data_IF_082303491283
#
_entry.id   IF_082303491283
#
_cell.length_a   1.000
_cell.length_b   1.000
_cell.length_c   1.000
_cell.angle_alpha   90.00
_cell.angle_beta   90.00
_cell.angle_gamma   90.00
#
_symmetry.space_group_name_H-M   'P 1'
#
loop_
_entity.id
_entity.type
_entity.pdbx_description
1 polymer ?
#
# COMPACT_ATOMS: atom_id res chain seq x y z
N UNK A 1 8.17 -58.28 15.55
CA UNK A 1 6.91 -56.99 14.92
C UNK A 1 6.82 -56.08 15.48
N UNK A 2 7.46 -55.76 17.38
CA UNK A 2 7.37 -54.70 17.69
C UNK A 2 7.78 -53.51 17.10
N UNK A 3 9.16 -53.59 15.98
CA UNK A 3 9.83 -52.13 15.68
C UNK A 3 9.03 -51.95 14.45
N UNK A 4 8.59 -52.64 13.22
CA UNK A 4 7.98 -52.38 12.46
C UNK A 4 6.85 -51.23 12.25
N UNK A 5 6.17 -51.99 13.32
CA UNK A 5 4.82 -50.64 13.52
C UNK A 5 5.02 -49.45 14.60
N UNK A 6 6.22 -48.96 15.26
CA UNK A 6 6.98 -48.02 15.32
C UNK A 6 7.59 -47.24 14.54
N UNK A 7 8.52 -47.75 13.49
CA UNK A 7 8.77 -47.08 12.35
C UNK A 7 7.41 -46.48 11.36
N UNK A 8 6.19 -47.60 10.72
CA UNK A 8 5.29 -46.46 10.30
C UNK A 8 4.49 -45.54 11.10
N UNK A 9 4.09 -45.69 12.51
CA UNK A 9 3.85 -44.56 13.31
C UNK A 9 4.77 -43.14 13.04
N UNK A 10 5.96 -43.51 13.15
CA UNK A 10 6.90 -42.32 13.51
C UNK A 10 7.56 -41.46 11.90
N UNK A 11 6.71 -42.90 10.76
CA UNK A 11 6.63 -41.97 9.35
C UNK A 11 5.68 -41.43 9.06
N UNK A 12 4.88 -41.43 9.37
CA UNK A 12 3.19 -40.66 9.43
C UNK A 12 3.23 -39.41 10.06
N UNK A 13 4.09 -39.67 11.21
CA UNK A 13 4.11 -38.52 11.97
C UNK A 13 4.80 -37.29 11.41
N UNK A 14 5.90 -37.57 10.81
CA UNK A 14 7.09 -36.82 10.10
C UNK A 14 6.36 -36.42 8.70
N UNK A 15 5.67 -37.18 8.01
CA UNK A 15 4.46 -36.59 6.69
C UNK A 15 3.71 -35.83 7.12
N UNK A 16 2.68 -35.63 8.56
CA UNK A 16 1.82 -35.33 8.74
C UNK A 16 2.50 -33.51 9.16
N UNK A 17 3.47 -33.55 9.72
CA UNK A 17 4.15 -32.46 10.30
C UNK A 17 5.01 -31.36 9.04
N UNK A 18 5.52 -32.33 7.54
CA UNK A 18 5.89 -31.93 7.03
C UNK A 18 4.85 -31.38 6.31
N UNK A 19 3.53 -31.86 5.80
CA UNK A 19 2.20 -30.95 5.23
C UNK A 19 1.55 -29.71 5.71
N UNK A 20 1.61 -30.24 7.20
CA UNK A 20 1.81 -28.83 8.26
C UNK A 20 2.59 -27.93 7.85
N UNK A 21 3.83 -27.85 7.80
CA UNK A 21 4.86 -27.07 7.85
C UNK A 21 5.03 -26.33 6.16
N UNK A 22 4.48 -26.75 5.26
CA UNK A 22 4.00 -26.78 3.91
C UNK A 22 2.57 -25.64 3.98
N UNK A 23 1.66 -26.15 4.91
CA UNK A 23 0.82 -25.40 4.71
C UNK A 23 0.80 -23.76 5.76
N UNK A 24 1.78 -23.98 6.14
CA UNK A 24 2.29 -22.92 6.56
C UNK A 24 3.69 -21.68 6.10
N UNK A 25 4.03 -22.26 4.73
CA UNK A 25 4.78 -21.36 3.78
C UNK A 25 3.99 -20.06 3.72
N UNK A 26 4.31 -19.01 3.56
CA UNK A 26 3.50 -17.70 3.07
C UNK A 26 4.13 -17.40 1.54
N UNK A 27 2.54 -17.55 1.53
CA UNK A 27 3.25 -16.86 -0.46
C UNK A 27 3.31 -15.41 -0.76
N UNK A 28 4.31 -15.34 -0.98
CA UNK A 28 4.36 -13.79 -1.11
C UNK A 28 4.65 -13.37 -3.04
N UNK A 29 4.55 -14.22 -3.10
CA UNK A 29 4.36 -13.89 -5.18
C UNK A 29 3.34 -12.55 -5.35
N UNK A 30 3.79 -11.53 -6.06
CA UNK A 30 3.02 -10.66 -5.96
C UNK A 30 1.98 -10.73 -7.08
N UNK A 31 1.52 -12.01 -7.87
CA UNK A 31 0.53 -12.72 -8.94
C UNK A 31 -0.27 -12.83 -8.25
N UNK A 32 -0.32 -13.95 -6.55
CA UNK A 32 -0.86 -14.05 -5.97
C UNK A 32 -1.60 -13.42 -4.88
N UNK A 33 -1.60 -11.93 -4.99
CA UNK A 33 -1.68 -10.38 -3.74
C UNK A 33 -3.49 -10.65 -4.22
N UNK A 34 -4.17 -10.91 -3.15
CA UNK A 34 -5.45 -10.93 -3.25
C UNK A 34 -5.61 -9.19 -3.09
N UNK A 35 -6.29 -9.05 -3.84
CA UNK A 35 -7.09 -7.51 -4.10
C UNK A 35 -8.16 -7.05 -3.39
N UNK A 36 -9.29 -5.82 -3.54
CA UNK A 36 -10.46 -5.76 -2.97
C UNK A 36 -11.32 -5.92 -4.07
N UNK A 37 -11.98 -7.21 -3.53
CA UNK A 37 -13.35 -7.44 -4.56
C UNK A 37 -14.56 -6.28 -5.29
N UNK A 38 -14.81 -6.24 -6.14
CA UNK A 38 -15.65 -5.03 -6.42
C UNK A 38 -15.33 -3.86 -6.16
N UNK A 39 -14.18 -3.23 -6.05
CA UNK A 39 -13.74 -2.22 -5.75
C UNK A 39 -14.66 -1.18 -6.81
N UNK A 40 -15.37 0.12 -5.99
CA UNK A 40 -16.07 0.83 -6.15
C UNK A 40 -15.34 2.58 -6.62
N UNK A 41 -15.05 2.68 -7.45
CA UNK A 41 -14.14 3.97 -7.30
C UNK A 41 -14.80 4.97 -6.98
N UNK A 42 -15.94 5.33 -7.13
CA UNK A 42 -16.82 5.90 -6.55
C UNK A 42 -17.10 6.62 -4.96
N UNK A 43 -17.31 4.84 -4.14
CA UNK A 43 -17.09 5.31 -3.01
C UNK A 43 -15.90 5.22 -2.31
N UNK A 44 -14.27 4.96 -3.13
CA UNK A 44 -13.17 5.51 -2.96
C UNK A 44 -12.78 6.55 -3.03
N UNK A 45 -13.47 7.51 -3.61
CA UNK A 45 -13.42 8.76 -3.71
C UNK A 45 -13.31 10.05 -2.41
N UNK A 46 -12.86 11.10 -2.51
CA UNK A 46 -12.62 11.50 -0.91
C UNK A 46 -10.99 11.56 -1.11
N UNK A 47 -10.96 12.24 0.47
CA UNK A 47 -9.62 12.58 1.25
C UNK A 47 -9.17 11.31 1.96
N UNK A 48 -7.81 11.00 1.56
CA UNK A 48 -7.11 10.08 2.49
C UNK A 48 -6.13 9.94 3.29
N UNK A 49 -5.71 10.14 4.26
CA UNK A 49 -4.80 11.10 5.55
C UNK A 49 -3.60 9.04 5.52
N UNK A 50 -2.59 9.09 4.73
CA UNK A 50 -1.41 8.25 5.41
C UNK A 50 -1.40 8.23 6.19
N UNK A 51 -1.47 7.03 7.44
CA UNK A 51 -0.84 6.81 9.07
C UNK A 51 0.33 5.76 8.84
N UNK A 52 0.53 5.31 7.85
CA UNK A 52 1.63 4.12 8.20
C UNK A 52 1.58 4.32 6.54
N UNK A 53 3.42 3.68 6.55
CA UNK A 53 3.93 3.48 5.16
C UNK A 53 4.96 2.04 5.12
N UNK A 54 5.07 1.38 4.03
CA UNK A 54 6.37 0.79 4.04
C UNK A 54 7.06 1.85 2.96
N UNK A 55 8.57 2.12 3.20
CA UNK A 55 9.20 2.23 2.05
C UNK A 55 9.95 1.69 0.79
N UNK A 56 9.70 1.82 -0.46
CA UNK A 56 10.44 1.94 -1.51
C UNK A 56 12.16 1.85 -1.46
N UNK A 57 12.73 1.66 -2.28
CA UNK A 57 14.34 2.32 -2.19
C UNK A 57 13.71 3.40 -2.93
N UNK A 58 14.72 4.79 -2.72
CA UNK A 58 15.12 5.84 -3.03
C UNK A 58 14.18 6.78 -2.62
N UNK A 59 14.03 8.19 -3.25
CA UNK A 59 13.24 9.16 -2.69
C UNK A 59 11.95 9.01 -2.75
N UNK A 60 11.38 9.11 -1.46
CA UNK A 60 9.85 8.81 -1.32
C UNK A 60 9.61 10.16 -0.08
N UNK A 61 7.93 10.53 -0.14
CA UNK A 61 7.44 11.00 0.81
C UNK A 61 7.62 10.57 2.41
N UNK A 62 7.51 11.49 2.74
CA UNK A 62 7.97 11.29 4.41
C UNK A 62 7.28 10.91 5.39
N UNK A 63 6.10 12.33 5.44
CA UNK A 63 5.43 12.36 6.63
C UNK A 63 4.03 13.56 5.69
N UNK A 64 3.16 13.85 6.67
CA UNK A 64 1.95 15.14 6.03
C UNK A 64 1.43 14.12 5.31
N UNK A 65 1.15 13.06 4.60
CA UNK A 65 0.93 12.59 3.21
C UNK A 65 -0.55 12.53 3.45
N UNK A 66 -1.05 13.18 2.54
CA UNK A 66 -2.36 13.32 2.01
C UNK A 66 -2.55 13.13 0.61
N UNK A 67 -4.27 12.26 0.19
CA UNK A 67 -4.08 12.16 -0.90
C UNK A 67 -5.40 12.37 -1.14
N UNK A 68 -6.33 13.67 -2.52
CA UNK A 68 -7.85 13.30 -2.81
C UNK A 68 -7.95 12.52 -4.08
N UNK A 69 -8.44 11.49 -3.98
CA UNK A 69 -9.22 11.11 -5.34
C UNK A 69 -10.07 11.73 -5.84
N UNK A 70 -10.55 12.01 -7.08
CA UNK A 70 -11.40 12.41 -7.72
C UNK A 70 -12.08 11.32 -8.68
N UNK A 71 -13.43 11.19 -9.27
CA UNK A 71 -13.87 10.06 -10.02
C UNK A 71 -14.44 11.39 -10.75
N UNK A 72 -14.37 11.52 -12.15
CA UNK A 72 -14.92 11.88 -13.10
C UNK A 72 -16.44 11.72 -13.47
N UNK A 73 -17.79 12.31 -14.26
CA UNK A 73 -18.91 11.98 -14.52
C UNK A 73 -18.61 10.83 -15.72
N UNK A 74 -17.01 11.03 -16.43
CA UNK A 74 -16.86 9.92 -17.04
C UNK A 74 -16.43 8.42 -16.76
N UNK A 75 -16.26 8.79 -15.36
CA UNK A 75 -15.65 7.44 -14.60
C UNK A 75 -14.20 7.27 -14.53
N UNK A 76 -13.33 8.33 -14.86
CA UNK A 76 -12.00 8.63 -14.99
C UNK A 76 -11.74 8.86 -13.98
N UNK A 77 -10.77 8.04 -12.95
CA UNK A 77 -10.20 8.53 -12.16
C UNK A 77 -8.69 9.38 -12.12
N UNK A 78 -8.57 10.15 -11.20
CA UNK A 78 -7.31 11.06 -10.80
C UNK A 78 -7.35 11.25 -9.22
N UNK A 79 -6.01 11.78 -9.20
CA UNK A 79 -5.84 12.36 -7.49
C UNK A 79 -4.67 13.42 -7.69
N UNK A 80 -4.83 13.86 -6.31
CA UNK A 80 -3.73 14.68 -6.08
C UNK A 80 -3.02 14.44 -4.88
N UNK A 81 -1.88 14.31 -4.47
CA UNK A 81 -1.56 13.91 -3.21
C UNK A 81 -0.18 15.25 -2.89
N UNK A 82 -0.19 15.27 -1.61
CA UNK A 82 0.89 16.18 -1.09
C UNK A 82 1.13 15.96 0.37
N UNK A 83 2.80 16.05 0.61
CA UNK A 83 3.55 15.31 1.48
C UNK A 83 4.83 15.62 1.83
N UNK A 84 5.64 16.07 2.90
CA UNK A 84 7.21 16.27 3.41
C UNK A 84 7.99 15.63 2.94
N UNK A 85 8.81 15.70 1.78
CA UNK A 85 10.11 15.37 1.59
C UNK A 85 11.36 15.88 1.58
N UNK A 86 12.21 15.32 1.52
CA UNK A 86 13.91 16.16 2.13
C UNK A 86 14.25 16.10 0.77
N UNK A 87 14.81 16.42 -0.22
CA UNK A 87 15.47 16.43 -1.56
C UNK A 87 16.93 16.96 -0.86
N UNK A 88 17.54 17.17 -2.12
CA UNK A 88 19.52 17.03 -2.17
C UNK A 88 19.68 18.00 -1.66
N UNK A 89 20.55 18.08 -0.75
CA UNK A 89 21.24 19.05 0.35
C UNK A 89 20.58 19.19 1.83
N UNK A 90 19.48 18.15 2.27
CA UNK A 90 18.62 18.31 3.45
C UNK A 90 17.58 19.92 2.89
N UNK A 91 17.27 19.91 2.20
CA UNK A 91 16.16 21.13 1.80
C UNK A 91 14.47 20.46 1.68
N UNK A 92 13.96 20.17 2.78
CA UNK A 92 12.76 20.03 3.13
C UNK A 92 11.46 21.20 2.23
N UNK A 93 10.72 20.43 2.01
CA UNK A 93 9.71 21.25 1.45
C UNK A 93 8.09 20.19 1.17
N UNK A 94 7.00 20.76 0.79
CA UNK A 94 6.28 19.63 0.09
C UNK A 94 5.86 19.86 -1.05
N UNK A 95 5.67 18.13 -1.50
CA UNK A 95 6.00 17.98 -2.74
C UNK A 95 4.42 17.88 -3.35
N UNK A 96 3.56 18.60 -4.04
CA UNK A 96 2.25 18.96 -4.53
C UNK A 96 2.61 17.67 -6.05
N UNK A 97 1.79 16.17 -5.65
CA UNK A 97 1.87 15.07 -6.90
C UNK A 97 0.49 15.05 -7.32
N UNK A 98 0.44 15.02 -8.76
CA UNK A 98 -0.62 14.84 -9.82
C UNK A 98 -0.77 13.14 -10.12
N UNK A 99 -1.49 12.55 -10.25
CA UNK A 99 -1.60 10.93 -10.87
C UNK A 99 -3.18 10.91 -11.56
N UNK A 100 -2.92 10.13 -12.45
CA UNK A 100 -3.99 9.79 -13.41
C UNK A 100 -4.19 8.19 -13.51
N UNK A 101 -4.86 8.24 -13.55
CA UNK A 101 -5.84 5.84 -13.49
C UNK A 101 -5.95 5.55 -14.75
N UNK A 102 -4.65 4.47 -15.17
CA UNK A 102 -5.16 3.43 -16.09
C UNK A 102 -6.41 2.65 -15.83
N UNK A 103 -7.39 2.20 -16.21
CA UNK A 103 -8.12 1.04 -16.03
C UNK A 103 -7.35 -0.58 -16.33
N UNK A 104 -7.39 -1.77 -15.39
CA UNK A 104 -7.01 -3.15 -16.10
C UNK A 104 -8.43 -3.83 -15.85
N UNK A 105 -8.10 -5.06 -16.20
CA UNK A 105 -9.52 -5.73 -16.24
C UNK A 105 -9.65 -6.17 -14.75
N UNK A 106 -9.06 -5.94 -13.71
CA UNK A 106 -9.29 -6.24 -12.51
C UNK A 106 -9.70 -4.27 -12.03
N UNK A 107 -10.72 -4.57 -11.28
CA UNK A 107 -10.97 -2.88 -11.16
C UNK A 107 -10.16 -2.44 -10.12
N UNK A 108 -9.47 -3.36 -8.96
CA UNK A 108 -8.95 -2.51 -7.98
C UNK A 108 -7.01 -2.58 -8.12
N UNK A 109 -7.01 -2.74 -9.57
CA UNK A 109 -5.39 -2.75 -10.05
C UNK A 109 -5.76 -1.71 -11.29
N UNK A 110 -5.19 -0.61 -10.77
CA UNK A 110 -4.90 0.66 -11.55
C UNK A 110 -3.45 0.09 -12.05
N UNK A 111 -3.14 1.32 -13.21
CA UNK A 111 -1.60 1.49 -13.23
C UNK A 111 -2.03 3.22 -13.13
N UNK A 112 -1.02 3.78 -12.14
CA UNK A 112 -0.84 4.97 -11.69
C UNK A 112 0.13 5.96 -12.58
N UNK A 113 0.03 6.76 -13.38
CA UNK A 113 0.88 7.71 -13.94
C UNK A 113 0.81 8.88 -12.87
N UNK A 114 2.23 9.25 -12.51
CA UNK A 114 2.06 10.50 -11.51
C UNK A 114 3.32 11.11 -11.85
N UNK A 115 3.05 12.52 -11.29
CA UNK A 115 4.42 13.60 -11.63
C UNK A 115 3.95 15.18 -10.71
N UNK A 116 4.87 15.33 -10.19
CA UNK A 116 5.26 16.73 -9.65
C UNK A 116 4.49 17.78 -10.24
N UNK A 117 3.99 18.94 -9.70
CA UNK A 117 2.95 20.72 -10.36
C UNK A 117 4.57 20.87 -10.46
N UNK A 118 5.30 20.93 -9.43
CA UNK A 118 7.07 21.77 -10.23
C UNK A 118 7.92 20.37 -11.06
N UNK A 119 8.30 20.78 -12.09
CA UNK A 119 9.47 20.16 -13.01
C UNK A 119 10.43 19.29 -12.08
N UNK A 120 10.77 20.15 -11.19
CA UNK A 120 12.51 19.03 -10.51
C UNK A 120 11.75 17.85 -9.33
N UNK A 121 9.99 17.48 -9.41
CA UNK A 121 9.36 16.66 -8.80
C UNK A 121 9.69 15.43 -9.29
N UNK A 122 9.73 14.39 -9.18
CA UNK A 122 9.71 13.26 -9.70
C UNK A 122 8.32 13.03 -10.80
N UNK A 123 8.63 11.88 -11.77
CA UNK A 123 7.61 11.66 -12.94
C UNK A 123 7.50 10.25 -13.02
N UNK A 124 6.76 9.23 -13.11
CA UNK A 124 6.66 7.82 -13.00
C UNK A 124 5.36 7.26 -13.49
N UNK A 125 6.11 6.03 -13.48
CA UNK A 125 4.58 5.08 -13.80
C UNK A 125 4.47 4.27 -12.90
N UNK A 126 3.41 3.70 -11.91
CA UNK A 126 3.56 2.65 -11.19
C UNK A 126 2.33 2.07 -11.17
N UNK A 127 2.07 0.44 -10.36
CA UNK A 127 1.12 0.02 -10.09
C UNK A 127 0.35 0.61 -9.21
N UNK A 128 -0.98 0.48 -9.00
CA UNK A 128 -1.77 1.35 -7.62
C UNK A 128 -2.56 0.16 -7.31
N UNK A 129 -2.60 -0.80 -6.66
CA UNK A 129 -3.68 -1.35 -6.34
C UNK A 129 -4.26 -1.19 -4.51
N UNK A 130 -5.44 -1.57 -4.81
CA UNK A 130 -5.95 -1.06 -3.38
C UNK A 130 -6.32 -2.98 -2.95
N UNK A 131 -5.58 -3.19 -1.81
CA UNK A 131 -6.14 -4.63 -1.05
C UNK A 131 -7.04 -4.63 -0.74
N UNK A 132 -7.55 -3.91 0.29
CA UNK A 132 -8.70 -3.85 1.39
C UNK A 132 -9.06 -2.36 1.61
N UNK A 133 -10.38 -2.04 1.50
CA UNK A 133 -10.64 -0.64 2.13
C UNK A 133 -12.45 -1.03 2.31
N UNK A 134 -12.79 -0.54 3.19
CA UNK A 134 -14.20 -0.28 3.77
C UNK A 134 -14.68 0.91 3.57
N UNK A 135 -13.77 2.02 2.25
CA UNK A 135 -14.08 3.14 2.13
C UNK A 135 -14.77 4.11 2.92
N UNK A 136 -15.14 4.22 4.07
CA UNK A 136 -15.52 5.02 5.10
C UNK A 136 -14.28 5.09 6.17
N UNK A 137 -13.28 4.46 6.19
CA UNK A 137 -12.80 4.64 7.66
C UNK A 137 -10.98 4.46 6.84
N UNK A 138 -10.76 3.03 6.35
CA UNK A 138 -9.43 2.79 6.21
C UNK A 138 -9.76 2.14 4.32
N UNK A 139 -8.18 2.08 3.98
CA UNK A 139 -7.62 1.47 2.92
C UNK A 139 -6.21 1.27 2.59
N UNK A 140 -5.99 0.31 2.39
CA UNK A 140 -4.61 -0.52 2.08
C UNK A 140 -3.89 -0.33 0.71
N UNK A 141 -3.33 0.89 0.30
CA UNK A 141 -2.53 0.28 -0.92
C UNK A 141 -1.18 -0.43 -0.75
N UNK A 142 -0.88 -1.20 -1.97
CA UNK A 142 -0.05 -1.64 -2.10
C UNK A 142 0.56 -1.59 -3.83
N UNK A 143 2.16 -1.57 -4.12
CA UNK A 143 2.75 -1.26 -5.92
C UNK A 143 4.21 -1.62 -5.48
N UNK A 144 4.19 -2.91 -6.39
CA UNK A 144 5.43 -3.22 -6.28
C UNK A 144 5.74 -2.59 -7.78
N UNK A 145 7.41 -2.37 -7.69
CA UNK A 145 8.04 -1.54 -8.94
C UNK A 145 9.15 -2.73 -9.57
N UNK A 146 9.47 -3.93 -9.16
CA UNK A 146 10.35 -4.80 -9.32
C UNK A 146 10.07 -6.04 -8.47
N UNK A 147 9.93 -6.85 -9.90
CA UNK A 147 9.65 -8.20 -9.47
C UNK A 147 10.74 -8.87 -9.45
N UNK A 148 11.48 -9.98 -8.36
CA UNK A 148 12.40 -10.92 -8.45
C UNK A 148 11.85 -12.04 -9.68
N UNK A 149 12.86 -12.88 -9.81
CA UNK A 149 13.23 -14.14 -10.41
C UNK A 149 11.90 -15.47 -10.15
N UNK A 150 11.81 -15.18 -8.88
CA UNK A 150 10.74 -16.22 -8.19
C UNK A 150 9.15 -15.63 -8.09
N UNK A 151 9.13 -14.00 -8.92
CA UNK A 151 7.83 -13.79 -8.76
C UNK A 151 7.57 -12.81 -7.49
N UNK A 152 8.71 -12.53 -6.34
CA UNK A 152 7.92 -11.92 -4.95
C UNK A 152 8.39 -10.46 -5.42
N UNK A 153 8.63 -9.62 -5.01
CA UNK A 153 8.49 -7.92 -5.20
C UNK A 153 9.85 -7.91 -4.18
N UNK A 154 10.93 -7.30 -5.25
CA UNK A 154 12.10 -6.76 -4.54
C UNK A 154 12.00 -5.08 -4.61
N UNK A 155 11.44 -4.21 -5.02
CA UNK A 155 11.16 -3.03 -4.30
C UNK A 155 9.86 -2.85 -4.75
N UNK A 156 9.29 -2.85 -3.27
CA UNK A 156 7.61 -1.95 -3.36
C UNK A 156 7.72 -1.23 -2.54
N UNK A 157 5.68 -0.60 -2.48
CA UNK A 157 5.83 0.57 -1.51
C UNK A 157 4.31 0.26 -1.26
N UNK A 158 3.83 0.92 0.11
CA UNK A 158 2.58 0.62 0.53
C UNK A 158 2.20 1.69 1.29
N UNK A 159 0.78 2.23 1.20
CA UNK A 159 0.19 2.97 2.50
C UNK A 159 -0.87 2.43 3.05
N UNK A 160 -1.06 2.49 4.33
CA UNK A 160 -2.27 2.17 5.53
C UNK A 160 -3.01 3.82 5.67
N UNK A 161 -4.07 4.25 5.02
CA UNK A 161 -4.83 5.27 4.23
C UNK A 161 -5.90 5.00 5.66
N UNK A 162 -6.15 6.03 6.10
CA UNK A 162 -7.17 6.38 7.17
C UNK A 162 -8.08 7.72 6.70
N UNK A 163 -9.83 7.49 6.90
CA UNK A 163 -10.49 8.93 6.37
C UNK A 163 -10.05 10.14 7.75
N UNK A 164 -9.40 9.59 9.59
CA UNK A 164 -9.09 10.29 9.99
C UNK A 164 -7.37 10.51 9.98
N UNK A 165 -6.74 11.83 10.12
CA UNK A 165 -5.53 12.09 10.42
C UNK A 165 -4.79 11.42 11.77
N UNK A 166 -5.50 11.12 12.07
CA UNK A 166 -4.97 10.59 13.91
C UNK A 166 -4.94 9.29 14.05
N UNK A 167 -5.11 8.49 12.70
CA UNK A 167 -4.88 7.13 12.97
C UNK A 167 -5.84 5.92 12.40
N UNK A 168 -5.94 4.85 12.62
CA UNK A 168 -7.14 3.89 12.36
C UNK A 168 -8.21 3.68 13.51
N UNK A 169 -9.20 3.14 13.44
CA UNK A 169 -10.16 2.92 14.77
C UNK A 169 -9.60 1.79 14.87
N UNK A 170 -9.91 1.10 16.34
CA UNK A 170 -9.68 -0.22 16.95
C UNK A 170 -10.26 -1.06 16.18
N UNK A 171 -11.22 -1.41 15.74
CA UNK A 171 -11.78 -2.21 14.62
C UNK A 171 -11.13 -2.55 13.59
N UNK A 172 -10.22 -1.63 13.21
CA UNK A 172 -9.88 -1.88 11.52
C UNK A 172 -7.89 -2.17 11.36
N UNK A 173 -7.48 -1.96 12.80
CA UNK A 173 -6.23 -2.64 13.23
C UNK A 173 -5.97 -3.71 13.10
N UNK A 174 -7.15 -4.80 13.75
CA UNK A 174 -6.51 -6.08 13.12
C UNK A 174 -6.56 -6.66 11.67
N UNK A 175 -7.43 -6.24 10.80
CA UNK A 175 -7.54 -6.42 9.72
C UNK A 175 -6.55 -5.96 9.19
N UNK A 176 -6.06 -4.59 9.54
CA UNK A 176 -4.93 -4.02 8.57
C UNK A 176 -3.94 -4.94 9.24
N UNK A 177 -3.32 -5.58 10.23
CA UNK A 177 -2.31 -6.44 10.83
C UNK A 177 -2.49 -7.33 9.64
N UNK A 178 -3.52 -8.25 9.93
CA UNK A 178 -3.69 -9.18 8.91
C UNK A 178 -3.23 -9.13 7.14
N UNK A 179 -3.96 -8.36 6.68
CA UNK A 179 -3.38 -7.64 5.31
C UNK A 179 -2.20 -7.09 5.04
N UNK A 180 -1.36 -6.58 6.23
CA UNK A 180 0.19 -6.61 6.35
C UNK A 180 1.11 -8.18 6.60
N UNK A 181 0.61 -8.89 7.01
CA UNK A 181 1.23 -10.75 6.85
C UNK A 181 0.67 -10.91 5.33
N UNK A 182 -0.83 -10.95 5.20
CA UNK A 182 -0.77 -11.30 3.17
C UNK A 182 -0.13 -10.60 2.45
N UNK A 183 0.46 -9.85 2.84
CA UNK A 183 1.86 -8.70 1.56
C UNK A 183 2.58 -9.25 2.02
N UNK A 184 3.25 -9.96 3.19
CA UNK A 184 4.41 -10.26 3.57
C UNK A 184 5.34 -8.68 3.84
N UNK A 185 4.58 -7.87 4.38
CA UNK A 185 5.10 -6.61 5.33
C UNK A 185 4.74 -6.32 6.60
N UNK A 186 4.55 -7.00 7.62
CA UNK A 186 4.20 -6.88 8.81
C UNK A 186 5.35 -6.77 9.31
N UNK A 187 5.59 -5.65 9.90
CA UNK A 187 6.98 -5.06 10.68
C UNK A 187 7.57 -4.29 9.80
N UNK A 188 7.50 -4.02 8.67
CA UNK A 188 7.83 -3.19 7.63
C UNK A 188 7.68 -1.76 7.36
N UNK A 189 6.37 -1.55 8.07
CA UNK A 189 5.90 -0.08 8.35
C UNK A 189 6.15 0.42 9.25
N UNK A 190 5.87 1.45 8.49
CA UNK A 190 6.51 3.06 10.12
C UNK A 190 4.97 3.80 10.41
N UNK A 191 4.99 4.95 10.68
CA UNK A 191 3.67 5.57 11.25
C UNK A 191 4.12 6.33 10.48
N UNK A 192 2.61 7.49 10.12
CA UNK A 192 3.21 8.47 9.17
C UNK A 192 2.65 10.20 9.99
N UNK A 193 3.41 11.12 10.49
CA UNK A 193 2.53 11.71 11.25
C UNK A 193 2.13 12.95 10.65
N UNK A 194 0.86 13.78 10.80
CA UNK A 194 0.22 14.55 10.27
C UNK A 194 0.10 15.74 11.86
N UNK A 195 1.21 16.69 11.18
CA UNK A 195 1.91 17.80 12.11
C UNK A 195 1.22 19.31 11.52
N UNK A 196 0.48 19.31 10.19
CA UNK A 196 0.30 20.60 9.50
C UNK A 196 1.28 21.38 9.15
N UNK A 197 2.64 20.45 9.23
CA UNK A 197 3.84 21.00 8.20
C UNK A 197 3.23 21.58 6.86
N UNK A 198 2.83 20.58 5.89
CA UNK A 198 1.61 20.83 4.45
C UNK A 198 0.66 22.10 4.00
N UNK A 199 0.14 22.40 5.91
CA UNK A 199 -1.08 23.25 5.52
C UNK A 199 -0.45 24.90 6.38
N UNK A 200 0.34 25.15 6.80
CA UNK A 200 0.93 25.80 6.97
C UNK A 200 1.98 26.89 5.92
N UNK A 201 2.53 25.51 4.88
CA UNK A 201 3.41 26.11 3.73
C UNK A 201 2.35 26.48 2.81
N UNK A 202 0.87 26.56 2.49
CA UNK A 202 0.07 27.06 1.51
C UNK A 202 0.43 29.10 1.65
N UNK A 203 1.28 29.40 -0.15
CA UNK A 203 1.26 30.68 -0.07
C UNK A 203 0.00 31.51 0.01
N UNK A 204 -0.29 32.30 0.53
CA UNK A 204 -1.75 33.60 0.55
C UNK A 204 -1.82 33.36 -1.00
N UNK A 205 -2.03 33.06 -1.70
CA UNK A 205 -2.47 33.35 -2.93
C UNK A 205 -2.56 32.01 -3.92
N UNK A 206 -4.18 31.59 -3.57
CA UNK A 206 -5.65 31.25 -4.79
C UNK A 206 -6.66 31.25 -3.88
N UNK A 207 -7.05 32.69 -3.79
CA UNK A 207 -8.75 33.27 -4.17
C UNK A 207 -9.33 33.14 -5.06
#
# INVERSE_FOLDING_TARGET
MGYIRKGQCMLLYIVALSLVALSWAQDCQVANIQVMQNFDRNRYAGTWYAVGKKDPEGLFLLDNIMAQFIVSDDGKMTATARGRVIILNNWEMCADMLATFEETPDPAKLRMKYWGVASYLQTGNDDHWVIDTDYDNYAIHYSCRLLDTDGTCLDSYSFIFSRHPTGLRPEDQPIVTQKKMELCLLGKYRRVSHTGFCEVSRPLDIQ
#
